data_IF_838877475872
#
_entry.id   IF_838877475872
#
_cell.length_a   1.000
_cell.length_b   1.000
_cell.length_c   1.000
_cell.angle_alpha   90.00
_cell.angle_beta   90.00
_cell.angle_gamma   90.00
#
_symmetry.space_group_name_H-M   'P 1'
#
loop_
_entity.id
_entity.type
_entity.pdbx_description
1 polymer ?
#
# COMPACT_ATOMS: atom_id res chain seq x y z
N UNK A 1 15.89 3.12 13.29
CA UNK A 1 15.89 3.55 12.01
C UNK A 1 14.77 4.52 11.38
N UNK A 2 14.66 5.63 10.92
CA UNK A 2 13.48 5.92 10.56
C UNK A 2 13.43 5.93 9.25
N UNK A 3 12.35 5.64 8.03
CA UNK A 3 12.06 5.68 6.95
C UNK A 3 11.59 6.91 6.15
N UNK A 4 12.15 7.04 5.29
CA UNK A 4 11.78 8.12 4.53
C UNK A 4 10.61 7.86 3.89
N UNK A 5 9.42 8.84 3.30
CA UNK A 5 8.20 9.00 2.83
C UNK A 5 7.93 9.39 1.57
N UNK A 6 7.62 8.80 0.45
CA UNK A 6 7.37 9.57 -0.77
C UNK A 6 6.21 9.49 -0.98
N UNK A 7 5.13 10.51 -1.50
CA UNK A 7 3.65 10.52 -2.03
C UNK A 7 3.59 9.50 -2.81
N UNK A 8 2.64 8.80 -2.84
CA UNK A 8 2.51 7.37 -3.75
C UNK A 8 1.34 7.64 -4.65
N UNK A 9 0.86 9.54 -4.82
CA UNK A 9 0.11 9.89 -5.11
C UNK A 9 -1.77 9.04 -5.10
N UNK A 10 -2.08 8.83 -4.00
CA UNK A 10 -2.94 8.50 -3.15
C UNK A 10 -4.08 9.48 -2.64
N UNK A 11 -5.17 10.49 -3.13
CA UNK A 11 -5.73 11.20 -2.53
C UNK A 11 -6.91 10.59 -1.63
N UNK A 12 -6.94 10.73 -0.36
CA UNK A 12 -8.06 10.61 0.34
C UNK A 12 -9.47 11.87 1.08
N UNK A 13 -10.20 11.40 0.44
CA UNK A 13 -11.51 12.65 0.88
C UNK A 13 -12.16 12.42 1.54
N UNK A 14 -12.02 12.46 3.13
CA UNK A 14 -13.10 12.16 4.49
C UNK A 14 -14.74 13.31 4.04
N UNK A 15 -14.75 14.15 3.58
CA UNK A 15 -15.95 15.13 3.05
C UNK A 15 -15.45 16.45 3.76
N UNK A 16 -16.13 16.41 4.85
CA UNK A 16 -16.18 17.68 5.65
C UNK A 16 -15.30 17.76 6.50
N UNK A 17 -15.19 16.19 7.25
CA UNK A 17 -14.29 15.73 7.95
C UNK A 17 -12.89 16.18 8.05
N UNK A 18 -12.12 15.23 7.27
CA UNK A 18 -10.62 15.70 6.66
C UNK A 18 -10.41 15.51 5.24
N UNK A 19 -9.32 16.02 4.88
CA UNK A 19 -8.78 15.41 3.38
C UNK A 19 -7.13 14.89 3.91
N UNK A 20 -6.45 14.14 2.77
CA UNK A 20 -5.11 13.44 3.61
C UNK A 20 -4.89 12.46 1.75
N UNK A 21 -3.26 12.86 1.67
CA UNK A 21 -2.28 12.07 0.86
C UNK A 21 -1.64 10.99 1.58
N UNK A 22 -1.63 10.13 0.21
CA UNK A 22 -1.06 8.44 1.30
C UNK A 22 0.36 8.63 0.46
N UNK A 23 1.53 8.32 1.50
CA UNK A 23 2.97 8.06 1.43
C UNK A 23 3.39 6.61 1.66
N UNK A 24 4.19 6.64 0.89
CA UNK A 24 4.97 4.92 0.52
C UNK A 24 6.88 4.93 1.41
N UNK A 25 6.45 4.49 2.25
CA UNK A 25 8.00 3.87 2.71
C UNK A 25 9.21 3.51 1.50
N UNK A 26 10.59 4.97 1.17
CA UNK A 26 10.82 4.20 0.56
C UNK A 26 12.17 3.20 0.91
N UNK A 27 12.32 2.04 -0.16
CA UNK A 27 12.83 1.05 0.23
C UNK A 27 12.06 -0.43 1.32
N UNK A 28 10.91 0.14 1.49
CA UNK A 28 9.85 -0.80 2.10
C UNK A 28 8.34 -0.56 2.19
N UNK A 29 7.98 -0.88 0.81
CA UNK A 29 6.97 -0.52 0.11
C UNK A 29 5.99 -1.54 0.76
N UNK A 30 5.31 -2.35 1.84
CA UNK A 30 4.57 -2.72 2.57
C UNK A 30 4.08 -1.76 3.64
N UNK A 31 5.11 -0.94 3.79
CA UNK A 31 4.68 0.13 4.81
C UNK A 31 4.26 1.37 4.14
N UNK A 32 2.67 1.86 4.48
CA UNK A 32 2.39 3.35 3.93
C UNK A 32 1.98 3.98 5.19
N UNK A 33 1.79 5.50 5.10
CA UNK A 33 1.47 6.46 6.00
C UNK A 33 0.37 7.21 5.16
N UNK A 34 -0.34 7.15 5.44
CA UNK A 34 -1.95 8.45 5.27
C UNK A 34 -1.15 9.80 6.15
N UNK A 35 -1.20 10.51 5.64
CA UNK A 35 -1.35 11.73 6.36
C UNK A 35 -2.59 12.68 5.98
N UNK A 36 -3.16 13.15 7.50
CA UNK A 36 -4.65 13.21 7.12
C UNK A 36 -4.80 14.70 8.34
N UNK A 37 -5.41 15.99 7.02
CA UNK A 37 -5.89 17.11 7.86
C UNK A 37 -6.90 17.46 8.40
N UNK A 38 -7.44 17.81 9.32
CA UNK A 38 -8.87 17.69 9.62
C UNK A 38 -9.29 18.75 9.99
N UNK A 39 -10.16 19.11 9.16
CA UNK A 39 -11.23 20.12 9.32
C UNK A 39 -12.01 20.63 10.87
N UNK A 40 -11.73 21.86 11.56
CA UNK A 40 -12.09 21.97 12.55
C UNK A 40 -12.77 23.66 12.61
N UNK A 41 -13.85 24.34 11.68
CA UNK A 41 -14.70 24.95 11.27
C UNK A 41 -13.53 25.82 10.65
N UNK A 42 -13.33 27.21 10.94
CA UNK A 42 -12.33 28.46 10.78
C UNK A 42 -10.73 28.20 10.88
N UNK A 43 -10.91 27.11 11.89
CA UNK A 43 -9.61 27.25 12.28
C UNK A 43 -8.65 25.84 11.54
N UNK A 44 -6.95 26.02 11.76
CA UNK A 44 -6.60 24.95 11.83
C UNK A 44 -6.38 24.04 12.39
N UNK A 45 -7.05 23.00 11.83
CA UNK A 45 -7.45 21.60 12.36
C UNK A 45 -5.63 20.76 12.77
N UNK A 46 -6.50 19.52 13.12
CA UNK A 46 -5.23 19.20 13.69
C UNK A 46 -5.02 18.12 12.62
N UNK A 47 -3.22 17.53 12.45
CA UNK A 47 -2.89 16.48 11.69
C UNK A 47 -2.71 15.41 12.30
N UNK A 48 -2.62 14.57 11.24
CA UNK A 48 -2.48 13.33 12.04
C UNK A 48 -1.81 12.16 11.11
N UNK A 49 -0.86 11.27 11.48
CA UNK A 49 -0.37 10.06 10.64
C UNK A 49 -1.04 9.01 11.04
N UNK A 50 -1.40 8.13 10.10
CA UNK A 50 -2.00 6.51 10.25
C UNK A 50 -1.10 5.80 9.34
N UNK A 51 -0.76 4.81 9.78
CA UNK A 51 0.30 4.10 9.28
C UNK A 51 -0.32 2.72 9.13
N UNK A 52 0.04 2.11 8.17
CA UNK A 52 -0.62 0.90 7.51
C UNK A 52 0.54 -0.19 7.50
N UNK A 53 0.41 -1.24 7.19
CA UNK A 53 1.02 -2.64 6.83
C UNK A 53 0.46 -3.59 6.26
N UNK A 54 0.85 -3.86 5.11
CA UNK A 54 -0.15 -5.16 4.15
C UNK A 54 -1.46 -4.57 3.96
N UNK A 55 -1.60 -3.55 4.41
CA UNK A 55 -3.35 -2.94 4.34
C UNK A 55 -3.65 -3.03 5.19
N UNK A 56 -3.57 -2.95 6.72
CA UNK A 56 -3.60 -2.80 7.90
C UNK A 56 -3.08 -1.61 8.68
N UNK A 57 -4.07 -0.85 8.92
CA UNK A 57 -4.05 0.15 10.13
C UNK A 57 -3.45 -0.30 10.93
N UNK A 58 -2.03 0.01 11.39
CA UNK A 58 -1.61 0.11 12.79
C UNK A 58 -1.55 0.99 13.72
N UNK A 59 -1.48 0.98 14.82
CA UNK A 59 -1.48 2.13 16.28
C UNK A 59 -0.97 3.41 15.81
N UNK A 60 0.68 2.95 15.47
CA UNK A 60 1.73 4.28 15.42
C UNK A 60 2.72 3.31 15.17
N UNK A 61 4.01 4.42 14.57
CA UNK A 61 5.11 4.03 13.68
C UNK A 61 5.63 2.62 14.20
N UNK A 62 5.86 2.60 15.68
CA UNK A 62 6.55 1.68 16.38
C UNK A 62 5.90 0.28 15.89
N UNK A 63 4.72 0.45 16.32
CA UNK A 63 3.67 -1.01 15.79
C UNK A 63 4.28 -1.34 14.26
N UNK A 64 3.83 -0.55 13.79
CA UNK A 64 4.29 -0.35 11.92
C UNK A 64 5.96 -1.23 11.43
N UNK A 65 6.64 -0.93 12.65
CA UNK A 65 7.60 -1.46 12.38
C UNK A 65 8.22 -2.88 13.10
N UNK A 66 7.51 -3.19 14.35
CA UNK A 66 7.39 -4.34 14.72
C UNK A 66 6.11 -5.59 13.81
N UNK A 67 5.10 -4.81 12.76
CA UNK A 67 4.36 -5.56 11.58
C UNK A 67 5.19 -6.28 10.86
N UNK A 68 5.92 -5.15 10.53
CA UNK A 68 6.84 -5.33 9.51
C UNK A 68 7.98 -6.71 9.34
N UNK A 69 8.48 -6.66 10.49
CA UNK A 69 8.91 -8.15 10.94
C UNK A 69 8.12 -9.43 11.02
N UNK A 70 7.05 -9.33 10.64
CA UNK A 70 6.09 -10.95 10.35
C UNK A 70 6.52 -10.68 8.71
N UNK A 71 6.50 -12.28 8.33
CA UNK A 71 6.70 -12.21 7.01
C UNK A 71 5.18 -11.92 6.45
N UNK A 72 5.43 -11.28 5.15
CA UNK A 72 3.85 -10.94 4.30
C UNK A 72 3.23 -12.36 4.17
N UNK A 73 1.86 -12.46 4.19
CA UNK A 73 0.90 -13.60 4.25
C UNK A 73 0.21 -13.07 2.29
N UNK A 74 0.00 -14.03 1.57
CA UNK A 74 -1.17 -13.99 0.84
C UNK A 74 -2.20 -15.20 0.99
N UNK A 75 -3.28 -14.63 0.41
CA UNK A 75 -4.60 -15.59 0.49
C UNK A 75 -4.34 -16.23 -1.37
N UNK A 76 -4.88 -17.22 -1.06
CA UNK A 76 -4.91 -18.29 -2.69
C UNK A 76 -5.19 -17.16 -3.84
N UNK A 77 -6.53 -16.49 -3.47
CA UNK A 77 -6.65 -15.66 -4.82
C UNK A 77 -5.47 -14.05 -5.24
N UNK A 78 -4.78 -13.86 -3.93
CA UNK A 78 -3.75 -13.90 -4.05
C UNK A 78 -2.83 -13.71 -5.35
N UNK A 79 -2.26 -15.66 -4.51
CA UNK A 79 -1.14 -15.88 -5.21
C UNK A 79 -1.90 -16.18 -6.91
N UNK A 80 -2.99 -16.51 -6.99
CA UNK A 80 -3.52 -17.25 -8.24
C UNK A 80 -3.36 -15.59 -9.08
N UNK A 81 -3.83 -14.50 -8.60
CA UNK A 81 -3.30 -13.24 -9.35
C UNK A 81 -1.95 -13.29 -9.87
N UNK A 82 -1.42 -13.31 -9.03
CA UNK A 82 0.02 -13.02 -8.80
C UNK A 82 0.62 -13.93 -10.14
N UNK A 83 -0.19 -15.29 -9.97
CA UNK A 83 0.40 -16.02 -11.10
C UNK A 83 0.20 -15.57 -12.51
N UNK A 84 -0.53 -14.37 -12.77
CA UNK A 84 -1.03 -13.95 -14.20
C UNK A 84 -0.61 -12.58 -14.38
N UNK A 85 0.41 -12.38 -13.25
CA UNK A 85 1.13 -10.60 -13.03
C UNK A 85 2.36 -10.90 -13.72
N UNK A 86 3.07 -10.73 -14.71
CA UNK A 86 4.13 -10.77 -15.43
C UNK A 86 5.23 -10.14 -14.71
N UNK A 87 6.71 -9.80 -14.73
CA UNK A 87 7.44 -9.10 -14.09
C UNK A 87 7.66 -7.83 -15.07
N UNK A 88 7.30 -7.71 -16.28
CA UNK A 88 6.89 -6.50 -17.14
C UNK A 88 5.64 -6.27 -17.04
N UNK A 89 5.68 -4.91 -17.43
CA UNK A 89 4.06 -3.85 -16.90
C UNK A 89 3.17 -4.34 -17.99
N UNK A 90 2.04 -4.53 -17.23
CA UNK A 90 1.19 -4.98 -18.21
C UNK A 90 -0.25 -4.52 -17.38
N UNK A 91 -1.10 -3.95 -18.69
CA UNK A 91 -2.79 -3.84 -18.29
C UNK A 91 -3.35 -5.14 -17.48
N UNK A 92 -3.75 -5.66 -16.42
CA UNK A 92 -4.80 -6.60 -16.29
C UNK A 92 -5.67 -5.53 -15.64
N UNK A 93 -6.10 -4.44 -15.44
CA UNK A 93 -7.55 -4.12 -14.61
C UNK A 93 -8.75 -4.83 -15.26
N UNK A 94 -9.02 -5.21 -16.16
CA UNK A 94 -10.03 -6.21 -16.49
C UNK A 94 -10.12 -7.35 -15.97
N UNK A 95 -9.29 -7.98 -15.70
CA UNK A 95 -9.34 -9.17 -15.54
C UNK A 95 -9.17 -10.04 -13.99
N UNK A 96 -8.26 -9.07 -13.35
CA UNK A 96 -7.60 -8.56 -11.75
C UNK A 96 -8.49 -7.76 -11.17
N UNK A 97 -9.84 -8.36 -9.49
CA UNK A 97 -10.44 -7.47 -9.09
C UNK A 97 -9.38 -6.02 -8.43
N UNK A 98 -10.23 -4.60 -8.34
CA UNK A 98 -8.99 -3.94 -8.30
C UNK A 98 -8.59 -4.13 -6.49
N UNK A 99 -9.80 -4.53 -5.83
CA UNK A 99 -9.28 -5.23 -4.13
C UNK A 99 -8.29 -6.09 -4.09
N UNK A 100 -7.97 -6.81 -4.90
CA UNK A 100 -7.00 -7.95 -5.16
C UNK A 100 -5.33 -7.29 -5.63
N UNK A 101 -5.33 -6.71 -6.63
CA UNK A 101 -4.28 -5.73 -7.24
C UNK A 101 -4.22 -4.88 -5.90
N UNK A 102 -4.56 -3.96 -5.02
CA UNK A 102 -4.71 -2.59 -4.30
C UNK A 102 -4.03 -3.75 -2.88
N UNK A 103 -4.37 -4.75 -2.89
CA UNK A 103 -4.10 -5.78 -1.65
C UNK A 103 -2.52 -6.24 -1.72
N UNK A 104 -2.37 -6.75 -3.29
CA UNK A 104 -1.18 -6.97 -3.49
C UNK A 104 0.08 -5.95 -3.56
N UNK A 105 -0.26 -4.58 -4.08
CA UNK A 105 0.34 -3.63 -3.76
C UNK A 105 0.42 -2.88 -2.48
N UNK A 106 -0.20 -3.33 -1.74
CA UNK A 106 -0.33 -2.69 -0.15
C UNK A 106 1.01 -3.64 0.44
N UNK A 107 0.91 -4.97 0.34
CA UNK A 107 1.59 -6.11 0.52
C UNK A 107 3.12 -6.09 -0.16
N UNK A 108 3.24 -4.93 -1.20
CA UNK A 108 4.16 -4.75 -1.94
C UNK A 108 5.44 -5.69 -3.14
N UNK A 109 4.36 -6.66 -2.84
CA UNK A 109 4.43 -7.89 -4.53
C UNK A 109 4.04 -7.50 -5.60
N UNK A 110 3.42 -6.16 -6.07
CA UNK A 110 3.01 -5.47 -7.10
C UNK A 110 3.59 -3.84 -7.23
N UNK A 111 4.13 -3.56 -8.33
CA UNK A 111 3.79 -2.24 -8.68
C UNK A 111 3.22 -1.38 -9.78
N UNK A 112 2.19 -0.69 -9.47
CA UNK A 112 1.61 0.50 -10.57
C UNK A 112 3.04 0.53 -11.61
N UNK A 113 2.68 0.80 -12.47
CA UNK A 113 3.63 1.49 -13.46
C UNK A 113 2.12 2.63 -14.57
N UNK A 114 2.53 3.39 -15.64
CA UNK A 114 2.19 3.82 -16.34
C UNK A 114 1.38 3.78 -17.22
N UNK A 115 -0.03 4.39 -17.69
CA UNK A 115 -1.21 4.14 -16.57
C UNK A 115 -2.14 3.25 -16.41
N UNK A 116 -1.82 2.79 -15.10
CA UNK A 116 -3.26 1.23 -15.08
C UNK A 116 -2.39 0.05 -15.08
N UNK A 117 -0.92 -0.07 -15.58
CA UNK A 117 -0.29 -1.24 -16.10
C UNK A 117 -0.02 -1.28 -14.49
N UNK A 118 0.80 -2.76 -14.38
CA UNK A 118 1.36 -3.33 -12.93
C UNK A 118 2.29 -4.02 -13.45
N UNK A 119 3.33 -4.73 -12.53
CA UNK A 119 4.36 -5.58 -12.75
C UNK A 119 4.66 -6.31 -11.43
N UNK A 120 4.80 -7.57 -11.32
CA UNK A 120 5.54 -8.08 -9.97
C UNK A 120 6.60 -7.79 -9.53
N UNK A 121 6.86 -8.14 -8.45
CA UNK A 121 8.21 -7.12 -7.54
C UNK A 121 9.05 -8.56 -7.35
N UNK A 122 10.03 -8.21 -6.18
CA UNK A 122 10.97 -9.16 -5.88
C UNK A 122 10.17 -10.12 -4.54
N UNK A 123 9.07 -8.79 -4.04
CA UNK A 123 8.36 -9.87 -2.94
C UNK A 123 7.34 -11.02 -3.86
N UNK A 124 6.39 -10.37 -4.72
CA UNK A 124 5.46 -10.89 -5.68
C UNK A 124 6.22 -12.04 -5.99
N UNK A 125 7.69 -12.31 -6.55
CA UNK A 125 8.42 -13.27 -7.09
C UNK A 125 8.47 -14.63 -5.79
N UNK A 126 8.86 -14.12 -4.61
CA UNK A 126 9.22 -15.28 -3.60
C UNK A 126 8.15 -15.85 -2.98
N UNK A 127 6.71 -15.03 -3.22
CA UNK A 127 5.25 -15.42 -3.28
C UNK A 127 5.07 -17.19 -4.10
N UNK A 128 5.56 -16.69 -5.30
CA UNK A 128 5.12 -18.03 -5.87
C UNK A 128 6.22 -18.78 -5.22
N UNK A 129 7.56 -19.12 -4.97
CA UNK A 129 8.36 -20.00 -4.42
C UNK A 129 8.10 -20.50 -3.56
N UNK A 130 6.81 -20.41 -2.61
CA UNK A 130 6.93 -20.55 -1.20
C UNK A 130 5.85 -21.86 -1.78
N UNK A 131 6.47 -23.29 -1.07
CA UNK A 131 5.80 -24.72 -0.96
C UNK A 131 4.01 -24.51 -0.46
#
# INVERSE_FOLDING_TARGET
MTHQFREDGSHYNGGAVFFGYGYRAIGEPRLKMIRRWYRQGDKRGKTEDRFFVDGVEVENYTAAINALSIPVAFTPEEVAALHMIADESSDLRSVIKFEIRQSLRDKGAIEYGPPGSFRRTDIGRAALVTP
#
